data_IF_823024534373
#
_entry.id   IF_823024534373
#
_cell.length_a   1.000
_cell.length_b   1.000
_cell.length_c   1.000
_cell.angle_alpha   90.00
_cell.angle_beta   90.00
_cell.angle_gamma   90.00
#
_symmetry.space_group_name_H-M   'P 1'
#
loop_
_entity.id
_entity.type
_entity.pdbx_description
1 polymer ?
#
# COMPACT_ATOMS: atom_id res chain seq x y z
N UNK A 1 -18.19 40.04 76.34
CA UNK A 1 -16.89 40.45 75.56
C UNK A 1 -15.77 39.48 75.08
N UNK A 2 -15.95 38.78 73.46
CA UNK A 2 -15.42 38.02 73.30
C UNK A 2 -13.64 37.78 73.55
N UNK A 3 -13.28 36.58 74.24
CA UNK A 3 -11.96 36.96 74.61
C UNK A 3 -10.96 36.50 73.65
N UNK A 4 -9.78 37.39 73.36
CA UNK A 4 -8.95 36.98 72.27
C UNK A 4 -8.66 35.33 72.02
N UNK A 5 -8.80 34.74 72.41
CA UNK A 5 -8.47 33.03 72.38
C UNK A 5 -10.30 32.42 71.95
N UNK A 6 -11.54 33.01 72.37
CA UNK A 6 -12.60 32.69 71.88
C UNK A 6 -12.66 33.32 70.46
N UNK A 7 -12.62 34.53 69.68
CA UNK A 7 -12.07 34.64 68.50
C UNK A 7 -11.24 34.17 67.65
N UNK A 8 -9.64 33.61 68.45
CA UNK A 8 -9.09 32.78 67.48
C UNK A 8 -9.64 31.40 67.20
N UNK A 9 -10.46 31.24 68.20
CA UNK A 9 -11.17 30.09 67.68
C UNK A 9 -12.24 29.37 66.92
N UNK A 10 -13.28 31.04 66.97
CA UNK A 10 -14.74 31.06 66.14
C UNK A 10 -14.06 31.16 64.73
N UNK A 11 -12.72 32.05 64.61
CA UNK A 11 -12.32 32.49 63.03
C UNK A 11 -11.95 30.60 62.48
N UNK A 12 -11.20 30.00 63.46
CA UNK A 12 -10.62 28.59 62.74
C UNK A 12 -11.58 27.84 62.50
N UNK A 13 -12.88 27.55 63.27
CA UNK A 13 -13.92 26.76 63.11
C UNK A 13 -15.06 27.20 62.07
N UNK A 14 -14.98 28.67 61.64
CA UNK A 14 -15.50 29.20 60.36
C UNK A 14 -14.96 29.47 59.60
N UNK A 15 -13.09 28.71 59.07
CA UNK A 15 -12.42 28.65 57.87
C UNK A 15 -12.93 27.60 57.55
N UNK A 16 -12.58 26.65 58.69
CA UNK A 16 -12.58 25.07 58.49
C UNK A 16 -13.85 24.43 57.48
N UNK A 17 -15.36 25.10 58.15
CA UNK A 17 -16.52 25.27 57.59
C UNK A 17 -16.46 25.65 55.87
N UNK A 18 -16.26 26.53 55.57
CA UNK A 18 -16.40 27.23 54.87
C UNK A 18 -15.03 26.29 53.38
N UNK A 19 -13.62 25.65 54.42
CA UNK A 19 -12.94 24.63 53.27
C UNK A 19 -13.91 23.30 52.91
N UNK A 20 -14.75 23.25 53.97
CA UNK A 20 -15.56 22.09 53.88
C UNK A 20 -16.84 22.09 52.99
N UNK A 21 -17.16 23.66 52.60
CA UNK A 21 -18.38 23.72 51.77
C UNK A 21 -17.58 24.02 50.31
N UNK A 22 -16.44 24.63 50.66
CA UNK A 22 -15.86 24.73 49.11
C UNK A 22 -15.15 23.09 48.21
N UNK A 23 -14.88 21.96 49.50
CA UNK A 23 -15.04 20.76 48.91
C UNK A 23 -16.09 19.66 48.21
N UNK A 24 -16.98 20.75 48.98
CA UNK A 24 -18.15 20.16 48.39
C UNK A 24 -18.48 20.52 46.79
N UNK A 25 -18.17 21.51 46.67
CA UNK A 25 -19.11 22.37 45.43
C UNK A 25 -18.38 22.09 44.62
N UNK A 26 -16.92 22.10 44.77
CA UNK A 26 -15.94 21.53 43.75
C UNK A 26 -16.01 20.10 43.71
N UNK A 27 -16.20 19.66 44.52
CA UNK A 27 -16.38 17.92 44.90
C UNK A 27 -17.28 17.92 43.40
N UNK A 28 -18.60 18.58 44.30
CA UNK A 28 -19.85 17.90 43.26
C UNK A 28 -19.66 18.90 41.70
N UNK A 29 -19.33 19.56 41.36
CA UNK A 29 -18.59 19.73 40.45
C UNK A 29 -17.88 18.82 39.46
N UNK A 30 -16.96 18.26 39.99
CA UNK A 30 -16.12 17.09 39.36
C UNK A 30 -16.84 16.31 38.90
N UNK A 31 -17.14 15.73 40.30
CA UNK A 31 -18.49 14.50 39.90
C UNK A 31 -19.20 14.57 38.74
N UNK A 32 -20.24 15.77 38.84
CA UNK A 32 -21.11 15.95 37.85
C UNK A 32 -20.63 15.87 36.16
N UNK A 33 -19.43 16.77 36.09
CA UNK A 33 -18.86 16.59 34.48
C UNK A 33 -18.11 15.30 34.42
N UNK A 34 -17.19 14.17 35.15
CA UNK A 34 -17.36 13.09 35.53
C UNK A 34 -18.29 12.06 34.41
N UNK A 35 -19.47 12.00 34.71
CA UNK A 35 -21.06 11.58 34.28
C UNK A 35 -21.03 11.68 33.23
N UNK A 36 -20.72 13.29 33.16
CA UNK A 36 -21.35 13.89 31.73
C UNK A 36 -20.45 13.01 30.73
N UNK A 37 -19.13 13.49 30.95
CA UNK A 37 -18.15 12.93 30.13
C UNK A 37 -18.48 11.48 29.90
N UNK A 38 -18.49 10.79 31.01
CA UNK A 38 -18.49 9.30 31.12
C UNK A 38 -19.23 8.12 30.54
N UNK A 39 -20.91 9.62 30.32
CA UNK A 39 -21.94 8.77 29.17
C UNK A 39 -21.86 9.06 27.60
N UNK A 40 -21.13 10.35 27.30
CA UNK A 40 -20.32 10.96 25.93
C UNK A 40 -19.76 9.58 25.69
N UNK A 41 -18.27 9.35 26.57
CA UNK A 41 -17.61 8.13 26.16
C UNK A 41 -18.30 6.73 25.97
N UNK A 42 -19.81 6.61 26.69
CA UNK A 42 -20.24 5.25 26.45
C UNK A 42 -20.89 5.28 24.94
N UNK A 43 -21.46 6.49 24.41
CA UNK A 43 -22.42 6.92 23.60
C UNK A 43 -20.82 6.59 21.87
N UNK A 44 -19.53 7.43 22.53
CA UNK A 44 -18.95 7.66 21.26
C UNK A 44 -18.19 6.15 21.04
N UNK A 45 -18.44 5.74 22.45
CA UNK A 45 -17.42 3.55 22.17
C UNK A 45 -18.35 3.20 21.41
N UNK A 46 -20.54 2.83 21.73
CA UNK A 46 -20.90 2.47 21.12
C UNK A 46 -21.33 2.25 19.65
N UNK A 47 -21.09 4.03 18.90
CA UNK A 47 -20.99 4.36 17.68
C UNK A 47 -19.94 4.05 16.65
N UNK A 48 -18.45 4.20 17.51
CA UNK A 48 -17.59 4.58 17.08
C UNK A 48 -16.37 2.87 16.86
N UNK A 49 -16.70 1.89 18.26
CA UNK A 49 -16.37 0.58 17.94
C UNK A 49 -16.27 -0.16 16.53
N UNK A 50 -17.44 -0.01 15.95
CA UNK A 50 -17.61 -1.17 14.71
C UNK A 50 -16.37 -0.05 13.41
N UNK A 51 -16.04 0.77 13.79
CA UNK A 51 -15.22 1.52 12.59
C UNK A 51 -13.62 1.64 13.21
N UNK A 52 -13.82 2.19 14.28
CA UNK A 52 -12.25 2.35 15.03
C UNK A 52 -12.30 1.87 16.29
N UNK A 53 -12.00 0.78 16.79
CA UNK A 53 -11.70 0.19 17.96
C UNK A 53 -11.01 0.39 19.38
N UNK A 54 -12.04 1.51 20.25
CA UNK A 54 -10.54 2.13 21.46
C UNK A 54 -11.30 2.15 22.56
N UNK A 55 -10.57 3.05 23.74
CA UNK A 55 -11.33 2.72 25.06
C UNK A 55 -11.88 3.98 25.09
N UNK A 56 -11.45 5.26 24.56
CA UNK A 56 -12.20 6.27 24.98
C UNK A 56 -12.16 7.32 23.66
N UNK A 57 -12.66 8.28 23.15
CA UNK A 57 -12.51 9.31 22.16
C UNK A 57 -12.53 10.70 22.54
N UNK A 58 -11.86 11.77 21.70
CA UNK A 58 -11.91 12.72 21.92
C UNK A 58 -12.29 13.83 20.52
N UNK A 59 -12.60 14.91 20.31
CA UNK A 59 -13.22 15.30 19.11
C UNK A 59 -12.01 16.76 18.82
N UNK A 60 -11.29 16.03 17.90
CA UNK A 60 -10.49 17.29 17.08
C UNK A 60 -10.86 18.19 16.62
N UNK A 61 -10.50 19.30 17.57
CA UNK A 61 -11.11 20.75 17.46
C UNK A 61 -9.94 21.35 16.61
N UNK A 62 -9.47 21.28 14.98
CA UNK A 62 -8.68 21.98 14.29
C UNK A 62 -9.37 23.09 13.79
N UNK A 63 -9.10 24.46 13.00
CA UNK A 63 -9.28 25.81 12.27
C UNK A 63 -9.76 24.65 10.46
N UNK A 64 -8.57 23.96 10.60
CA UNK A 64 -8.47 22.91 8.90
C UNK A 64 -9.46 22.75 8.40
N UNK A 65 -10.80 21.96 9.84
CA UNK A 65 -12.00 21.02 8.96
C UNK A 65 -12.96 22.07 8.23
N UNK A 66 -12.58 23.74 8.30
CA UNK A 66 -13.56 24.95 7.45
C UNK A 66 -13.26 24.43 6.07
N UNK A 67 -11.98 24.09 5.85
CA UNK A 67 -11.64 24.07 4.46
C UNK A 67 -12.13 22.57 3.77
N UNK A 68 -12.50 21.87 4.45
CA UNK A 68 -13.09 20.33 4.39
C UNK A 68 -14.41 20.36 4.38
N UNK A 69 -15.84 21.20 3.65
CA UNK A 69 -17.29 21.63 3.90
C UNK A 69 -17.69 20.31 4.05
N UNK A 70 -17.26 19.08 3.34
CA UNK A 70 -17.67 17.74 3.80
C UNK A 70 -17.27 17.10 4.97
N UNK A 71 -16.47 17.15 5.68
CA UNK A 71 -15.85 16.66 7.20
C UNK A 71 -16.78 17.18 7.96
N UNK A 72 -17.92 16.68 8.73
CA UNK A 72 -18.81 17.25 9.35
C UNK A 72 -18.21 17.05 10.79
N UNK A 73 -17.41 16.29 11.42
CA UNK A 73 -15.99 16.22 12.52
C UNK A 73 -15.32 15.25 12.21
N UNK A 74 -14.22 14.98 13.46
CA UNK A 74 -13.16 14.64 13.62
C UNK A 74 -12.89 13.89 15.17
N UNK A 75 -12.81 12.26 15.31
CA UNK A 75 -12.30 11.83 16.77
C UNK A 75 -10.97 11.70 16.63
N UNK A 76 -10.59 11.50 17.91
CA UNK A 76 -9.04 11.09 18.13
C UNK A 76 -9.59 9.49 19.10
N UNK A 77 -9.39 7.95 18.93
CA UNK A 77 -9.45 7.36 19.21
C UNK A 77 -8.15 6.94 20.39
N UNK A 78 -8.58 6.26 21.35
CA UNK A 78 -7.51 5.88 22.36
C UNK A 78 -7.55 4.83 23.02
N UNK A 79 -6.83 4.52 22.87
CA UNK A 79 -6.95 2.67 23.67
C UNK A 79 -6.34 2.62 24.95
N UNK A 80 -6.67 1.43 25.69
CA UNK A 80 -6.67 1.90 27.11
C UNK A 80 -5.36 2.00 27.90
N UNK A 81 -3.85 2.27 26.71
CA UNK A 81 -3.09 3.03 27.62
C UNK A 81 -2.34 4.29 27.43
N UNK A 82 -3.46 4.82 26.82
CA UNK A 82 -3.86 6.21 26.02
C UNK A 82 -2.99 6.38 24.92
N UNK A 83 -2.65 5.55 24.05
CA UNK A 83 -2.22 5.68 23.04
C UNK A 83 -2.91 6.19 21.65
N UNK A 84 -2.63 6.88 20.89
CA UNK A 84 -3.63 7.10 19.62
C UNK A 84 -4.14 5.87 19.02
N UNK A 85 -5.02 5.31 19.06
CA UNK A 85 -5.79 4.01 17.88
C UNK A 85 -5.78 4.50 16.82
N UNK A 86 -6.12 5.95 16.26
CA UNK A 86 -6.31 6.24 14.86
C UNK A 86 -7.54 7.49 14.90
N UNK A 87 -7.97 7.63 13.80
CA UNK A 87 -9.25 8.64 13.54
C UNK A 87 -10.50 8.41 13.27
N UNK A 88 -11.42 9.01 14.10
CA UNK A 88 -12.91 8.34 13.59
C UNK A 88 -13.24 10.08 12.51
N UNK A 89 -13.56 9.80 11.26
CA UNK A 89 -13.71 11.00 10.50
C UNK A 89 -15.82 10.55 9.87
N UNK A 90 -16.10 11.65 10.34
CA UNK A 90 -17.58 11.84 9.95
C UNK A 90 -17.71 12.79 8.95
N UNK A 91 -18.10 12.04 7.82
CA UNK A 91 -18.01 12.84 6.04
C UNK A 91 -19.14 12.25 5.55
N UNK A 92 -19.99 13.63 4.95
CA UNK A 92 -21.19 13.48 4.19
C UNK A 92 -20.25 14.00 2.70
N UNK A 93 -20.93 12.86 1.83
CA UNK A 93 -20.48 13.40 0.17
C UNK A 93 -22.13 13.43 -0.57
N UNK A 94 -22.13 14.50 -1.49
CA UNK A 94 -23.05 14.63 -2.28
C UNK A 94 -22.60 13.98 -3.79
N UNK A 95 -23.30 12.95 -4.54
CA UNK A 95 -23.22 12.27 -5.46
C UNK A 95 -23.65 13.01 -6.98
N UNK A 96 -23.14 13.66 -7.64
CA UNK A 96 -23.57 14.39 -9.01
C UNK A 96 -24.92 14.55 -9.61
N UNK A 97 -25.31 13.27 -8.65
CA UNK A 97 -27.49 13.51 -9.69
C UNK A 97 -27.89 14.05 -8.17
N UNK A 98 -27.23 14.27 -6.85
CA UNK A 98 -27.86 14.57 -5.38
C UNK A 98 -28.71 13.52 -4.91
N UNK A 99 -28.02 12.36 -5.34
CA UNK A 99 -27.79 11.63 -3.96
C UNK A 99 -26.81 11.88 -2.74
N UNK A 100 -26.85 11.07 -1.76
CA UNK A 100 -25.62 11.48 -0.78
C UNK A 100 -25.21 10.06 0.17
N UNK A 101 -24.51 10.29 0.81
CA UNK A 101 -23.47 9.05 1.23
C UNK A 101 -23.04 9.66 2.37
N UNK A 102 -23.11 9.44 3.99
CA UNK A 102 -23.26 9.94 5.40
C UNK A 102 -22.06 8.45 6.53
N UNK A 103 -20.84 8.55 6.55
CA UNK A 103 -20.02 8.04 6.91
C UNK A 103 -19.25 8.16 8.06
N UNK A 104 -19.33 7.35 8.52
CA UNK A 104 -17.99 6.87 9.94
C UNK A 104 -17.15 6.13 9.56
N UNK A 105 -15.43 6.77 9.42
CA UNK A 105 -14.58 6.57 8.57
C UNK A 105 -13.35 6.07 10.04
N UNK A 106 -13.85 4.80 10.30
CA UNK A 106 -11.91 4.86 11.00
C UNK A 106 -10.86 4.47 10.26
N UNK A 107 -9.94 5.31 10.36
CA UNK A 107 -8.55 5.65 9.83
C UNK A 107 -7.29 5.24 10.98
N UNK A 108 -6.43 4.12 10.55
CA UNK A 108 -5.43 3.97 11.77
C UNK A 108 -4.41 5.03 11.98
N UNK A 109 -3.89 5.34 13.20
CA UNK A 109 -2.76 6.51 13.36
C UNK A 109 -1.58 6.27 12.29
N UNK A 110 -1.34 5.59 12.08
CA UNK A 110 0.00 4.52 11.71
C UNK A 110 0.17 4.28 10.28
N UNK A 111 -0.43 3.86 9.75
CA UNK A 111 -0.52 3.61 7.86
C UNK A 111 -1.09 3.51 7.59
N UNK A 112 -2.30 4.78 7.83
CA UNK A 112 -3.29 5.28 7.41
C UNK A 112 -4.30 4.44 6.69
N UNK A 113 -4.48 3.06 7.44
CA UNK A 113 -5.25 1.98 7.23
C UNK A 113 -6.60 2.71 7.35
N UNK A 114 -7.78 2.39 6.62
CA UNK A 114 -9.17 2.31 6.63
C UNK A 114 -9.49 1.22 7.47
N UNK A 115 -10.11 1.09 8.72
CA UNK A 115 -10.05 0.28 9.69
C UNK A 115 -11.52 -0.21 9.82
N UNK A 116 -12.11 0.97 9.18
CA UNK A 116 -13.69 0.46 9.48
C UNK A 116 -14.38 1.48 8.58
N UNK A 117 -15.59 1.32 7.96
CA UNK A 117 -16.64 2.04 7.59
C UNK A 117 -17.98 1.83 7.68
N UNK A 118 -18.88 2.91 8.23
CA UNK A 118 -20.18 2.87 8.31
C UNK A 118 -21.23 3.65 7.99
N UNK A 119 -22.31 3.04 7.85
CA UNK A 119 -23.37 4.14 6.70
C UNK A 119 -24.32 4.73 7.88
N UNK A 120 -24.31 6.00 8.15
CA UNK A 120 -25.25 6.58 9.25
C UNK A 120 -26.75 6.55 8.84
N UNK A 121 -26.88 6.56 7.28
CA UNK A 121 -28.15 6.55 7.05
C UNK A 121 -29.64 7.25 7.25
N UNK A 122 -28.83 8.37 7.52
CA UNK A 122 -29.84 9.83 8.23
C UNK A 122 -30.46 10.43 6.60
N UNK A 123 -30.05 10.25 5.60
CA UNK A 123 -30.26 11.01 4.41
C UNK A 123 -31.33 11.06 3.94
N UNK A 124 -32.08 12.18 3.52
CA UNK A 124 -33.15 12.30 2.77
C UNK A 124 -33.37 11.78 1.25
N UNK A 125 -32.09 11.03 0.27
CA UNK A 125 -31.58 10.16 -0.79
C UNK A 125 -30.40 9.79 -0.69
N UNK A 126 -30.51 8.73 0.02
CA UNK A 126 -29.23 8.13 0.20
C UNK A 126 -28.87 7.46 -1.32
N UNK A 127 -27.85 7.34 -1.21
CA UNK A 127 -26.90 6.66 -3.12
C UNK A 127 -26.97 5.40 -2.27
N UNK A 128 -26.42 4.61 -1.06
CA UNK A 128 -27.12 3.17 -1.02
C UNK A 128 -28.11 3.21 -0.22
N UNK A 129 -28.74 2.03 -0.49
CA UNK A 129 -29.77 2.08 -0.16
C UNK A 129 -30.39 1.08 0.23
N UNK A 130 -29.33 -0.49 0.51
CA UNK A 130 -29.11 -1.65 0.69
C UNK A 130 -27.92 -2.04 2.06
N UNK A 131 -28.32 -2.87 2.61
CA UNK A 131 -27.06 -2.98 3.67
C UNK A 131 -26.11 -3.96 3.15
N UNK A 132 -26.77 -4.95 2.22
CA UNK A 132 -26.02 -5.61 1.78
C UNK A 132 -25.17 -5.29 0.37
N UNK A 133 -25.74 -4.41 -0.36
CA UNK A 133 -24.63 -3.35 -1.23
C UNK A 133 -23.66 -2.30 -0.31
N UNK A 134 -23.80 -1.83 0.97
CA UNK A 134 -23.04 -1.18 1.76
C UNK A 134 -22.50 -1.93 1.87
N UNK A 135 -22.16 -3.34 2.91
CA UNK A 135 -21.75 -3.94 2.61
C UNK A 135 -20.50 -4.59 1.87
N UNK A 136 -20.55 -4.93 0.24
CA UNK A 136 -19.96 -5.09 -0.42
C UNK A 136 -18.66 -4.03 -0.91
N UNK A 137 -19.32 -2.75 -0.79
CA UNK A 137 -18.64 -1.32 -0.50
C UNK A 137 -17.70 -1.25 0.48
N UNK A 138 -17.79 -1.55 1.74
CA UNK A 138 -17.23 -1.81 2.70
C UNK A 138 -16.25 -2.87 2.90
N UNK A 139 -16.74 -3.87 2.17
CA UNK A 139 -15.49 -5.29 2.41
C UNK A 139 -13.76 -4.85 1.16
N UNK A 140 -14.43 -4.06 -0.16
CA UNK A 140 -13.33 -3.78 -0.95
C UNK A 140 -12.30 -2.47 -0.23
N UNK A 141 -13.05 -1.77 0.42
CA UNK A 141 -12.21 -0.79 1.29
C UNK A 141 -11.71 -0.45 2.23
N UNK A 142 -12.14 -1.36 3.19
CA UNK A 142 -11.50 -1.67 4.59
C UNK A 142 -10.35 -2.37 4.33
N UNK A 143 -9.06 -2.43 5.12
CA UNK A 143 -7.98 -2.58 4.86
C UNK A 143 -7.19 -1.90 3.91
N UNK A 144 -7.70 -0.89 3.24
CA UNK A 144 -6.67 -0.66 2.27
C UNK A 144 -5.89 0.96 3.00
N UNK A 145 -5.20 1.51 2.37
CA UNK A 145 -4.15 2.62 2.40
C UNK A 145 -4.84 3.78 2.03
N UNK A 146 -5.09 4.98 2.70
CA UNK A 146 -5.72 5.75 1.69
C UNK A 146 -4.42 6.65 1.43
N UNK A 147 -3.83 7.33 -0.28
CA UNK A 147 -5.14 7.55 -0.84
C UNK A 147 -5.40 6.32 -1.64
N UNK A 148 -6.49 6.03 -1.97
CA UNK A 148 -7.52 5.11 -2.94
C UNK A 148 -7.54 5.37 -4.41
N UNK A 149 -7.19 4.88 -5.46
CA UNK A 149 -7.80 5.20 -6.33
C UNK A 149 -8.35 3.46 -7.16
N UNK A 150 -9.29 3.77 -7.59
CA UNK A 150 -10.31 2.46 -8.21
C UNK A 150 -9.36 2.08 -9.30
N UNK A 151 -8.82 0.87 -9.94
CA UNK A 151 -8.11 0.16 -10.81
C UNK A 151 -9.38 0.64 -11.88
N UNK A 152 -8.63 1.31 -12.93
CA UNK A 152 -9.52 1.20 -14.64
C UNK A 152 -9.63 0.19 -15.00
N UNK A 153 -10.54 -0.61 -14.66
CA UNK A 153 -11.60 -1.86 -15.59
C UNK A 153 -11.34 -0.73 -17.30
N UNK A 154 -10.59 -0.91 -18.27
CA UNK A 154 -10.47 -0.32 -19.48
C UNK A 154 -11.63 -0.35 -20.14
N UNK A 155 -12.15 0.93 -19.79
CA UNK A 155 -13.83 1.16 -20.53
C UNK A 155 -14.31 -0.22 -21.21
N UNK A 156 -14.75 -1.33 -20.66
CA UNK A 156 -16.38 -1.25 -20.10
C UNK A 156 -16.39 -2.44 -19.40
N UNK A 157 -16.82 -2.59 -17.71
CA UNK A 157 -16.66 -3.52 -16.98
C UNK A 157 -16.49 -5.04 -17.01
N UNK A 158 -15.61 -5.46 -16.53
CA UNK A 158 -15.59 -7.02 -15.55
C UNK A 158 -14.44 -7.22 -15.16
N UNK A 159 -14.61 -7.24 -14.14
CA UNK A 159 -13.45 -7.25 -12.90
C UNK A 159 -12.45 -7.92 -12.59
N UNK A 160 -11.84 -8.47 -12.67
CA UNK A 160 -10.71 -9.82 -11.96
C UNK A 160 -9.10 -9.30 -11.81
N UNK A 161 -8.81 -8.38 -10.65
CA UNK A 161 -7.79 -8.77 -9.60
C UNK A 161 -7.43 -7.86 -8.38
N UNK A 162 -8.30 -8.19 -7.38
CA UNK A 162 -7.82 -7.14 -6.82
C UNK A 162 -6.42 -7.13 -5.35
N UNK A 163 -6.00 -6.73 -4.40
CA UNK A 163 -4.80 -6.70 -3.50
C UNK A 163 -4.85 -7.77 -2.96
N UNK A 164 -3.29 -8.61 -3.11
CA UNK A 164 -2.85 -9.47 -2.43
C UNK A 164 -2.09 -8.11 -0.74
N UNK A 165 -2.42 -8.30 0.12
CA UNK A 165 -1.67 -8.11 1.39
C UNK A 165 -1.66 -9.65 2.14
N UNK A 166 -0.49 -9.99 2.72
CA UNK A 166 0.10 -10.86 3.11
C UNK A 166 -0.78 -11.23 4.71
N UNK A 167 -1.75 -12.07 4.54
CA UNK A 167 -2.47 -12.49 5.98
C UNK A 167 -2.55 -13.63 6.25
N UNK A 168 -1.23 -14.54 5.74
CA UNK A 168 -1.31 -15.98 5.54
C UNK A 168 -0.52 -16.74 4.51
N UNK A 169 -0.08 -15.96 3.37
CA UNK A 169 0.54 -16.32 2.11
C UNK A 169 2.22 -16.43 2.24
N UNK A 170 2.51 -15.66 3.32
CA UNK A 170 4.20 -15.65 3.00
C UNK A 170 4.63 -17.07 3.81
N UNK A 171 4.96 -18.03 2.72
CA UNK A 171 5.83 -19.48 3.33
C UNK A 171 7.36 -19.45 3.71
N UNK A 172 7.26 -19.87 5.52
CA UNK A 172 8.55 -19.42 6.29
C UNK A 172 9.21 -20.41 5.20
N UNK A 173 10.68 -19.81 5.13
CA UNK A 173 12.37 -20.16 3.89
C UNK A 173 12.93 -18.36 4.76
N UNK A 174 14.50 -18.77 3.93
CA UNK A 174 14.87 -17.59 3.24
C UNK A 174 14.90 -17.42 1.93
N UNK A 175 14.63 -16.04 1.89
CA UNK A 175 14.42 -15.73 0.71
C UNK A 175 15.73 -14.89 0.21
N UNK A 176 15.98 -14.33 -0.97
CA UNK A 176 17.12 -13.45 -1.84
C UNK A 176 16.78 -13.18 -2.89
N UNK A 177 17.19 -11.75 -3.37
CA UNK A 177 17.12 -11.02 -4.62
C UNK A 177 18.37 -9.63 -4.76
N UNK A 178 18.84 -9.92 -5.83
CA UNK A 178 20.03 -9.13 -6.09
C UNK A 178 19.64 -8.35 -7.40
N UNK A 179 20.07 -7.02 -7.46
CA UNK A 179 19.80 -6.26 -8.62
C UNK A 179 20.80 -7.05 -9.63
N UNK A 180 19.85 -7.15 -10.70
CA UNK A 180 20.61 -7.41 -12.53
C UNK A 180 21.76 -6.74 -13.07
N UNK A 181 22.02 -5.51 -12.20
CA UNK A 181 22.71 -4.20 -12.61
C UNK A 181 23.79 -4.21 -11.10
N UNK A 182 24.99 -3.79 -11.67
CA UNK A 182 25.67 -3.14 -10.63
C UNK A 182 25.34 -1.20 -10.84
N UNK A 183 25.42 -0.78 -9.76
CA UNK A 183 25.61 1.07 -9.55
C UNK A 183 27.01 1.14 -10.35
N UNK A 184 26.54 2.71 -10.29
CA UNK A 184 27.79 3.70 -10.96
C UNK A 184 29.45 3.32 -10.35
N UNK A 185 29.24 2.70 -8.62
CA UNK A 185 30.57 2.56 -7.88
C UNK A 185 31.06 1.08 -8.06
N UNK A 186 29.83 0.14 -8.92
CA UNK A 186 30.44 -1.48 -9.33
C UNK A 186 29.70 -2.15 -8.12
N UNK A 187 29.01 -1.65 -7.46
CA UNK A 187 28.10 -3.01 -6.59
C UNK A 187 26.77 -3.48 -6.77
N UNK A 188 26.51 -4.64 -6.86
CA UNK A 188 25.04 -5.00 -6.99
C UNK A 188 24.34 -5.19 -5.54
N UNK A 189 23.79 -4.36 -5.48
CA UNK A 189 22.46 -4.24 -4.09
C UNK A 189 22.37 -5.15 -4.03
N UNK A 190 21.98 -6.38 -2.79
CA UNK A 190 21.16 -7.39 -2.20
C UNK A 190 20.13 -7.35 -1.38
N UNK A 191 18.61 -8.07 -1.16
CA UNK A 191 18.16 -7.74 0.09
C UNK A 191 17.90 -9.75 -0.02
N UNK A 192 18.56 -10.02 1.84
CA UNK A 192 17.33 -11.30 2.24
C UNK A 192 16.06 -11.24 3.22
N UNK A 193 15.41 -12.14 2.90
CA UNK A 193 14.43 -11.86 4.17
C UNK A 193 14.36 -13.51 4.66
N UNK A 194 14.46 -13.48 5.73
CA UNK A 194 14.05 -14.82 6.34
C UNK A 194 12.31 -14.46 7.08
N UNK A 195 11.52 -15.79 6.70
CA UNK A 195 10.12 -15.63 7.25
C UNK A 195 10.20 -16.33 8.43
N UNK A 196 9.08 -16.51 8.84
CA UNK A 196 8.90 -16.86 9.98
C UNK A 196 7.59 -16.53 10.84
N UNK A 197 6.61 -18.12 10.67
CA UNK A 197 5.08 -17.90 10.91
C UNK A 197 4.29 -17.37 10.07
N UNK A 198 4.78 -17.44 9.11
CA UNK A 198 4.07 -15.41 8.04
C UNK A 198 4.56 -14.45 7.94
N UNK A 199 5.55 -14.07 8.81
CA UNK A 199 6.25 -12.73 8.81
C UNK A 199 7.47 -12.52 8.67
N UNK A 200 8.13 -11.49 8.00
CA UNK A 200 9.60 -11.06 8.20
C UNK A 200 10.50 -10.94 9.91
N UNK A 201 10.86 -12.26 9.80
CA UNK A 201 11.35 -12.55 11.20
C UNK A 201 12.76 -11.70 11.19
N UNK A 202 13.73 -11.79 9.83
CA UNK A 202 15.13 -10.85 9.53
C UNK A 202 14.93 -11.00 8.47
N UNK A 203 16.01 -9.45 8.48
CA UNK A 203 16.10 -8.78 6.75
C UNK A 203 17.83 -8.24 7.02
N UNK A 204 18.08 -8.24 5.92
CA UNK A 204 19.75 -7.89 5.37
C UNK A 204 19.94 -6.91 4.19
N UNK A 205 20.12 -5.80 3.77
CA UNK A 205 20.20 -5.05 2.60
C UNK A 205 21.96 -4.69 2.72
N UNK A 206 22.19 -5.52 1.53
CA UNK A 206 24.20 -5.23 1.60
C UNK A 206 24.33 -4.65 -0.04
N UNK A 207 25.34 -4.57 -0.38
CA UNK A 207 26.10 -4.82 -1.69
C UNK A 207 27.43 -5.63 -2.24
N UNK A 208 27.54 -6.55 -2.78
CA UNK A 208 28.41 -7.08 -3.49
C UNK A 208 29.24 -6.19 -4.34
N UNK A 209 30.66 -5.58 -4.17
CA UNK A 209 31.49 -5.08 -5.38
C UNK A 209 31.52 -6.27 -6.37
N UNK A 210 31.63 -5.95 -8.01
CA UNK A 210 32.54 -6.37 -8.79
C UNK A 210 33.62 -6.69 -9.34
N UNK A 211 34.59 -6.27 -8.31
CA UNK A 211 35.78 -6.36 -7.93
C UNK A 211 36.00 -6.99 -6.71
N UNK A 212 36.16 -8.58 -6.91
CA UNK A 212 35.94 -9.31 -5.56
C UNK A 212 36.82 -8.59 -4.43
N UNK A 213 38.42 -7.93 -4.67
CA UNK A 213 38.99 -7.58 -3.89
C UNK A 213 38.50 -6.22 -2.94
N UNK A 214 37.30 -5.65 -3.68
CA UNK A 214 36.60 -4.70 -2.69
C UNK A 214 35.58 -5.64 -1.59
N UNK A 215 35.76 -5.01 -0.80
CA UNK A 215 34.34 -5.26 0.49
C UNK A 215 33.43 -5.01 0.15
N UNK A 216 32.01 -5.71 0.73
CA UNK A 216 30.65 -5.62 0.93
C UNK A 216 30.37 -3.99 1.09
N UNK A 217 29.26 -3.30 0.84
CA UNK A 217 29.24 -1.94 0.74
C UNK A 217 29.35 -1.35 2.17
N UNK A 218 28.49 -2.31 3.00
CA UNK A 218 28.87 -1.99 4.34
C UNK A 218 30.07 -1.34 4.94
N UNK A 219 30.91 -2.37 4.68
CA UNK A 219 32.43 -2.95 4.99
C UNK A 219 33.24 -1.35 4.63
N UNK A 220 32.92 -1.36 3.37
CA UNK A 220 33.95 -0.01 2.60
C UNK A 220 32.91 0.72 3.12
N UNK A 221 31.75 1.14 3.77
CA UNK A 221 31.59 2.64 4.36
C UNK A 221 32.17 2.46 5.54
N UNK A 222 31.94 1.42 6.84
CA UNK A 222 32.46 1.34 7.73
C UNK A 222 34.05 2.02 7.81
N UNK A 223 34.82 1.38 7.02
CA UNK A 223 36.18 2.00 6.85
C UNK A 223 36.52 3.10 6.15
N UNK A 224 35.12 4.00 5.58
CA UNK A 224 35.75 5.01 4.91
C UNK A 224 35.99 5.06 3.43
N UNK A 225 36.01 3.61 2.74
CA UNK A 225 36.23 3.43 1.04
C UNK A 225 35.27 3.34 0.37
N UNK A 226 33.59 3.59 1.49
CA UNK A 226 32.38 4.29 0.65
C UNK A 226 31.68 4.98 1.14
N UNK A 227 31.03 6.10 0.53
CA UNK A 227 30.68 6.96 1.30
C UNK A 227 29.12 7.35 0.54
N UNK A 228 28.38 8.32 1.30
CA UNK A 228 27.22 8.51 0.31
C UNK A 228 26.72 9.87 1.90
N UNK A 229 25.30 10.72 1.30
CA UNK A 229 25.35 12.02 1.93
C UNK A 229 24.49 11.43 3.14
N UNK A 230 24.78 12.37 4.12
CA UNK A 230 24.55 12.05 5.94
C UNK A 230 25.69 11.02 6.37
N UNK A 231 24.83 9.98 7.30
CA UNK A 231 25.60 9.18 7.96
C UNK A 231 26.01 8.40 7.03
N UNK A 232 26.73 7.10 7.50
CA UNK A 232 27.81 6.25 6.96
C UNK A 232 26.19 5.00 6.34
N UNK A 233 26.57 4.46 4.82
CA UNK A 233 26.12 3.37 4.24
C UNK A 233 25.88 2.38 5.32
N UNK A 234 26.58 2.00 6.12
CA UNK A 234 26.30 0.71 7.01
C UNK A 234 24.87 1.04 7.70
N UNK A 235 25.02 2.22 8.58
CA UNK A 235 23.83 2.86 9.32
C UNK A 235 22.47 2.62 8.83
N UNK A 236 23.27 3.36 7.93
CA UNK A 236 21.71 3.72 6.74
C UNK A 236 20.81 2.59 6.22
N UNK A 237 21.62 1.38 5.86
CA UNK A 237 20.78 0.34 5.55
C UNK A 237 20.59 -0.37 6.76
N UNK A 238 20.74 -0.60 7.87
CA UNK A 238 20.66 -1.02 9.16
C UNK A 238 19.74 -0.22 9.70
N UNK A 239 19.28 1.10 9.72
CA UNK A 239 17.89 1.83 9.81
C UNK A 239 16.64 1.19 8.73
N UNK A 240 16.90 1.21 7.67
CA UNK A 240 16.02 0.85 7.00
C UNK A 240 15.85 -0.56 6.99
N UNK A 241 16.47 -1.32 7.16
CA UNK A 241 16.29 -2.78 7.81
C UNK A 241 15.17 -3.21 8.84
N UNK A 242 15.78 -2.46 10.13
CA UNK A 242 15.17 -1.97 10.94
C UNK A 242 13.70 -2.02 10.62
N UNK A 243 13.23 -0.84 10.16
CA UNK A 243 11.90 0.17 9.69
C UNK A 243 11.02 -1.42 8.96
N UNK A 244 12.01 -2.17 8.20
CA UNK A 244 11.51 -2.73 7.47
C UNK A 244 10.60 -4.07 8.29
N UNK A 245 11.54 -4.26 9.43
CA UNK A 245 10.91 -5.55 10.51
C UNK A 245 9.36 -5.32 11.37
N UNK A 246 9.70 -3.81 11.45
CA UNK A 246 8.21 -3.36 12.17
C UNK A 246 7.26 -3.38 10.93
N UNK A 247 7.62 -2.54 10.18
CA UNK A 247 6.54 -2.55 8.62
C UNK A 247 5.96 -3.46 7.91
N UNK A 248 6.41 -4.62 8.19
CA UNK A 248 6.29 -5.53 7.45
C UNK A 248 6.00 -5.65 5.63
N UNK A 249 5.92 -4.64 5.02
CA UNK A 249 5.39 -4.69 4.00
C UNK A 249 6.45 -2.72 2.96
N UNK A 250 6.93 -3.29 1.75
CA UNK A 250 8.21 -2.34 1.88
C UNK A 250 7.62 -0.72 0.94
N UNK A 251 6.51 -1.09 0.69
CA UNK A 251 5.58 0.30 0.62
C UNK A 251 5.14 1.12 1.64
N UNK A 252 5.16 0.94 2.79
CA UNK A 252 5.17 1.29 3.87
C UNK A 252 6.64 2.26 4.53
N UNK A 253 7.55 1.93 3.67
CA UNK A 253 8.79 2.83 4.01
C UNK A 253 9.12 4.03 3.32
N UNK A 254 7.53 4.46 2.94
CA UNK A 254 7.53 5.55 2.47
C UNK A 254 8.09 6.29 0.93
N UNK A 255 8.83 5.80 0.70
CA UNK A 255 9.92 6.08 -0.47
C UNK A 255 9.40 7.08 -1.20
N UNK A 256 9.54 8.02 -1.46
CA UNK A 256 9.66 9.58 -2.30
C UNK A 256 9.84 8.98 -3.54
N UNK A 257 9.64 9.96 -4.67
CA UNK A 257 10.04 10.14 -6.29
C UNK A 257 11.37 9.93 -6.25
N UNK A 258 12.33 10.91 -5.28
CA UNK A 258 13.61 10.64 -5.70
C UNK A 258 14.37 9.83 -5.02
N UNK A 259 13.67 8.92 -4.33
CA UNK A 259 13.65 7.52 -3.60
C UNK A 259 14.86 7.57 -2.39
N UNK A 260 14.19 8.87 -2.07
CA UNK A 260 14.44 9.14 -0.23
C UNK A 260 14.02 8.49 0.59
N UNK A 261 13.67 8.55 2.09
CA UNK A 261 12.70 8.74 2.97
C UNK A 261 12.84 9.42 3.40
N UNK A 262 11.44 9.63 4.64
CA UNK A 262 11.49 10.53 5.79
C UNK A 262 11.17 9.71 6.82
N UNK A 263 10.77 8.59 6.90
CA UNK A 263 10.16 7.78 7.72
C UNK A 263 11.60 7.25 8.60
N UNK A 264 12.29 6.90 7.87
CA UNK A 264 13.43 6.42 8.89
C UNK A 264 14.70 6.81 9.17
N UNK A 265 14.40 7.45 10.64
CA UNK A 265 15.64 8.83 10.85
C UNK A 265 16.89 8.37 10.41
N UNK A 266 17.81 9.16 10.26
CA UNK A 266 18.94 8.99 9.53
C UNK A 266 19.37 8.19 8.10
N UNK A 267 18.44 8.14 7.25
CA UNK A 267 18.56 7.69 6.08
C UNK A 267 18.34 8.97 5.10
N UNK A 268 19.43 9.43 4.17
CA UNK A 268 19.01 10.06 3.28
C UNK A 268 19.96 9.51 1.87
N UNK A 269 20.07 8.29 1.78
CA UNK A 269 20.09 7.26 0.90
C UNK A 269 19.38 7.64 0.06
N UNK A 270 19.20 6.87 -1.17
CA UNK A 270 18.28 6.29 -2.02
C UNK A 270 18.16 4.81 -1.96
N UNK A 271 16.86 4.48 -1.63
CA UNK A 271 16.36 3.23 -0.77
C UNK A 271 15.31 2.29 -1.83
N UNK A 272 15.39 2.69 -3.36
CA UNK A 272 14.63 2.05 -4.03
C UNK A 272 14.95 0.62 -4.75
N UNK A 273 16.75 0.71 -4.30
CA UNK A 273 16.84 -0.98 -4.92
C UNK A 273 16.61 -1.22 -3.60
N UNK A 274 16.86 -1.46 -2.21
CA UNK A 274 16.26 -1.82 -1.70
C UNK A 274 14.39 -2.20 -1.53
N UNK A 275 13.79 -1.02 -1.51
CA UNK A 275 12.02 -1.34 -1.53
C UNK A 275 12.12 -2.41 -2.97
N UNK A 276 12.35 -2.34 -4.17
CA UNK A 276 12.44 -3.05 -4.63
C UNK A 276 12.87 -4.65 -4.72
N UNK A 277 13.92 -4.86 -4.61
CA UNK A 277 14.52 -5.93 -4.09
C UNK A 277 13.60 -6.63 -2.97
N UNK A 278 13.00 -5.68 -1.79
CA UNK A 278 12.75 -6.27 -0.81
C UNK A 278 11.16 -7.05 -1.21
N UNK A 279 10.72 -6.11 -2.19
CA UNK A 279 9.34 -6.99 -2.87
C UNK A 279 10.13 -7.83 -3.57
N UNK A 280 10.47 -8.34 -4.36
CA UNK A 280 10.94 -9.34 -5.14
C UNK A 280 11.25 -10.75 -3.86
N UNK A 281 11.26 -10.45 -2.56
CA UNK A 281 12.20 -11.07 -2.09
C UNK A 281 10.58 -11.60 -1.32
N UNK A 282 9.63 -10.96 -1.22
CA UNK A 282 7.98 -11.21 -0.36
C UNK A 282 7.44 -11.81 -1.43
N UNK A 283 7.68 -11.80 -2.68
CA UNK A 283 7.34 -12.44 -3.73
C UNK A 283 7.39 -13.94 -4.60
N UNK A 284 8.82 -13.63 -3.89
CA UNK A 284 9.45 -15.04 -4.27
C UNK A 284 8.98 -15.74 -2.81
N UNK A 285 8.94 -15.66 -1.32
CA UNK A 285 8.16 -15.63 -0.48
C UNK A 285 6.61 -16.78 -0.68
N UNK A 286 5.87 -15.70 -1.35
CA UNK A 286 4.41 -16.36 -1.90
C UNK A 286 4.58 -17.66 -2.40
N UNK A 287 5.09 -17.46 -3.41
CA UNK A 287 5.61 -18.70 -4.53
C UNK A 287 6.66 -20.02 -4.10
N UNK A 288 7.02 -19.73 -2.76
CA UNK A 288 8.32 -21.06 -2.14
C UNK A 288 9.43 -20.93 -2.88
N UNK A 289 10.05 -19.85 -3.71
CA UNK A 289 11.06 -19.71 -4.39
C UNK A 289 12.10 -19.30 -3.26
N UNK A 290 12.59 -19.68 -2.49
CA UNK A 290 13.39 -20.14 -1.92
C UNK A 290 15.17 -19.44 -2.06
N UNK A 291 16.01 -19.32 -1.29
CA UNK A 291 17.16 -18.73 -1.32
C UNK A 291 18.27 -19.87 -2.18
N UNK A 292 17.61 -21.64 -2.07
CA UNK A 292 18.56 -22.09 -2.75
C UNK A 292 17.68 -22.08 -4.27
N UNK A 293 16.51 -22.17 -5.25
CA UNK A 293 15.82 -22.14 -5.70
C UNK A 293 16.26 -20.89 -7.03
N UNK A 294 16.62 -19.59 -5.69
CA UNK A 294 17.05 -18.45 -6.18
C UNK A 294 18.45 -18.55 -6.97
N UNK A 295 19.63 -19.06 -6.10
CA UNK A 295 20.43 -19.74 -7.04
C UNK A 295 20.77 -20.81 -7.98
N UNK A 296 19.86 -21.54 -7.58
CA UNK A 296 20.02 -22.29 -8.88
C UNK A 296 19.45 -21.73 -10.16
N UNK A 297 18.40 -20.83 -9.95
CA UNK A 297 17.91 -20.50 -11.45
C UNK A 297 18.70 -19.29 -11.94
N UNK A 298 19.69 -18.30 -10.98
CA UNK A 298 20.26 -17.59 -11.51
C UNK A 298 21.88 -18.07 -12.27
N UNK A 299 22.16 -19.12 -11.83
CA UNK A 299 22.89 -20.22 -12.11
C UNK A 299 22.86 -21.00 -13.30
N UNK A 300 21.37 -21.17 -13.66
CA UNK A 300 21.27 -21.62 -14.86
C UNK A 300 21.29 -20.32 -15.90
N UNK A 301 20.46 -19.12 -15.78
CA UNK A 301 20.88 -17.90 -16.05
C UNK A 301 21.83 -17.60 -16.63
N UNK A 302 23.12 -17.56 -15.66
CA UNK A 302 24.31 -17.33 -16.03
C UNK A 302 25.13 -18.26 -17.05
N UNK A 303 24.56 -19.65 -16.89
CA UNK A 303 24.71 -21.08 -17.81
C UNK A 303 25.03 -20.58 -18.94
N UNK A 304 23.17 -19.87 -19.64
CA UNK A 304 22.70 -19.77 -20.49
C UNK A 304 23.09 -18.79 -21.48
N UNK A 305 23.48 -17.58 -20.80
CA UNK A 305 23.74 -16.18 -20.90
C UNK A 305 25.47 -16.51 -21.29
N UNK A 306 26.11 -16.95 -20.44
CA UNK A 306 27.60 -16.98 -20.48
C UNK A 306 27.89 -18.59 -20.99
N UNK A 307 27.66 -19.03 -21.37
CA UNK A 307 27.86 -20.83 -21.82
C UNK A 307 28.66 -20.89 -20.91
N UNK A 308 29.05 -20.63 -19.61
CA UNK A 308 29.70 -21.84 -18.60
C UNK A 308 28.99 -21.47 -16.85
N UNK A 309 29.17 -21.99 -16.21
CA UNK A 309 28.95 -22.11 -14.54
C UNK A 309 29.11 -20.54 -14.31
N UNK A 310 28.92 -20.84 -13.06
CA UNK A 310 29.39 -19.46 -12.03
C UNK A 310 30.48 -19.72 -11.51
N UNK A 311 30.69 -21.00 -10.87
CA UNK A 311 31.90 -21.47 -10.53
C UNK A 311 33.29 -21.60 -11.72
N UNK A 312 33.06 -21.53 -12.96
CA UNK A 312 34.23 -21.63 -13.97
C UNK A 312 34.22 -20.89 -14.26
N UNK A 313 33.72 -19.57 -14.19
CA UNK A 313 34.07 -17.63 -14.33
C UNK A 313 34.32 -17.43 -12.96
N UNK A 314 34.74 -18.05 -11.73
CA UNK A 314 35.10 -17.71 -11.14
C UNK A 314 34.57 -16.30 -10.34
N UNK A 315 32.87 -16.77 -10.33
CA UNK A 315 32.04 -15.22 -9.26
C UNK A 315 31.04 -15.86 -8.59
N UNK A 316 31.57 -17.07 -8.28
CA UNK A 316 30.87 -17.15 -6.80
C UNK A 316 31.74 -16.90 -5.60
N UNK A 317 31.61 -16.06 -4.68
CA UNK A 317 32.37 -15.77 -3.51
C UNK A 317 32.58 -16.39 -2.37
N UNK A 318 33.47 -16.53 -1.85
CA UNK A 318 33.68 -17.87 -0.48
C UNK A 318 32.30 -17.63 0.43
N UNK A 319 31.39 -17.34 0.38
CA UNK A 319 30.28 -17.67 1.19
C UNK A 319 29.48 -18.14 0.01
N UNK A 320 29.17 -18.26 -1.18
CA UNK A 320 28.93 -18.90 -2.11
C UNK A 320 27.54 -18.56 -3.20
N UNK A 321 27.65 -16.60 -3.21
CA UNK A 321 26.92 -15.77 -4.04
C UNK A 321 27.18 -15.98 -4.90
N UNK A 322 26.51 -15.34 -6.19
CA UNK A 322 26.96 -15.50 -7.24
C UNK A 322 26.72 -13.59 -7.78
N UNK A 323 28.53 -13.23 -7.50
CA UNK A 323 28.33 -11.67 -8.01
C UNK A 323 28.46 -11.52 -9.70
N UNK A 324 27.25 -11.10 -10.06
CA UNK A 324 27.23 -10.91 -11.40
C UNK A 324 26.34 -9.17 -11.57
N UNK A 325 26.48 -8.80 -12.83
CA UNK A 325 26.15 -7.69 -13.48
C UNK A 325 25.95 -8.00 -15.25
N UNK A 326 24.55 -8.35 -15.35
CA UNK A 326 24.14 -8.28 -16.34
C UNK A 326 24.13 -6.72 -17.14
N UNK A 327 24.59 -5.88 -16.44
CA UNK A 327 24.51 -4.16 -17.54
C UNK A 327 24.98 -4.38 -18.96
N UNK A 328 25.52 -5.01 -19.46
CA UNK A 328 26.42 -5.24 -21.08
C UNK A 328 25.12 -6.49 -21.53
N UNK A 329 24.13 -6.99 -21.17
CA UNK A 329 22.94 -7.83 -21.41
C UNK A 329 21.54 -7.75 -20.84
N UNK A 330 21.12 -6.06 -21.48
CA UNK A 330 19.72 -5.90 -20.91
C UNK A 330 18.76 -6.85 -21.40
N UNK A 331 18.74 -7.28 -22.74
CA UNK A 331 17.57 -8.19 -22.76
C UNK A 331 17.82 -9.60 -21.79
N UNK A 332 18.27 -9.60 -21.00
CA UNK A 332 18.54 -10.91 -20.43
C UNK A 332 16.65 -10.44 -18.72
N UNK A 333 17.37 -9.35 -18.08
CA UNK A 333 16.47 -8.76 -17.35
C UNK A 333 15.17 -7.83 -18.03
N UNK A 334 15.15 -7.07 -19.02
CA UNK A 334 14.56 -6.39 -19.70
C UNK A 334 13.20 -6.63 -20.42
N UNK A 335 11.90 -6.46 -20.32
CA UNK A 335 10.66 -6.77 -21.69
C UNK A 335 10.83 -5.89 -22.52
N UNK A 336 11.00 -5.88 -23.80
CA UNK A 336 10.77 -5.04 -24.61
C UNK A 336 9.41 -5.34 -25.51
N UNK A 337 9.21 -4.14 -26.29
CA UNK A 337 8.21 -3.78 -26.72
C UNK A 337 8.32 -3.38 -28.12
N UNK A 338 8.07 -3.91 -29.75
CA UNK A 338 8.08 -3.28 -30.74
C UNK A 338 7.22 -1.88 -30.63
N UNK A 339 7.59 -1.01 -31.16
CA UNK A 339 6.83 0.28 -31.42
C UNK A 339 6.14 0.48 -33.06
N UNK A 340 5.00 0.91 -33.39
CA UNK A 340 4.26 0.96 -34.34
C UNK A 340 5.85 1.67 -35.97
N UNK A 341 6.71 1.78 -35.23
CA UNK A 341 7.60 2.12 -36.24
C UNK A 341 8.52 1.71 -36.37
N UNK A 342 8.91 -0.11 -35.60
CA UNK A 342 9.29 -1.07 -35.65
C UNK A 342 10.71 -0.93 -34.73
N UNK A 343 10.83 0.16 -33.77
CA UNK A 343 11.85 0.07 -32.83
C UNK A 343 11.25 -0.91 -31.57
N UNK A 344 12.40 -1.53 -31.28
CA UNK A 344 12.34 -2.22 -29.72
C UNK A 344 12.81 -1.52 -28.71
N UNK A 345 11.57 -0.80 -27.52
CA UNK A 345 11.49 -0.39 -26.25
C UNK A 345 11.01 -0.90 -25.23
N UNK A 346 12.22 -0.96 -24.33
CA UNK A 346 11.79 -2.00 -23.11
C UNK A 346 10.71 -0.94 -21.95
N UNK A 347 9.64 -1.77 -21.74
CA UNK A 347 8.62 -1.54 -20.77
C UNK A 347 8.74 -1.83 -19.69
N UNK A 348 9.49 -2.84 -18.76
CA UNK A 348 9.55 -3.01 -17.93
C UNK A 348 11.24 -4.08 -17.52
N UNK A 349 11.73 -4.35 -16.49
CA UNK A 349 12.03 -4.58 -15.78
C UNK A 349 11.81 -5.69 -14.69
N UNK A 350 12.34 -7.49 -14.33
CA UNK A 350 11.66 -8.70 -14.42
C UNK A 350 13.13 -9.58 -13.51
N UNK A 351 12.87 -9.46 -12.28
CA UNK A 351 13.52 -10.58 -11.40
C UNK A 351 14.00 -11.88 -12.20
N UNK A 352 14.97 -12.53 -11.45
CA UNK A 352 15.60 -14.16 -11.45
C UNK A 352 14.24 -15.23 -11.86
N UNK A 353 12.86 -15.32 -10.93
CA UNK A 353 12.15 -15.85 -11.03
C UNK A 353 11.44 -15.85 -12.33
N UNK A 354 11.37 -14.48 -12.79
CA UNK A 354 10.76 -14.15 -13.69
C UNK A 354 11.16 -14.48 -15.32
N UNK A 355 12.37 -14.52 -15.08
CA UNK A 355 13.66 -14.47 -16.14
C UNK A 355 13.67 -16.56 -16.40
N UNK A 356 13.67 -17.26 -15.38
CA UNK A 356 13.72 -18.32 -15.52
C UNK A 356 12.44 -19.00 -15.92
N UNK A 357 11.59 -18.36 -15.71
CA UNK A 357 9.56 -19.52 -15.89
C UNK A 357 9.87 -18.63 -17.76
N UNK A 358 10.35 -17.56 -17.97
CA UNK A 358 9.99 -17.14 -19.56
C UNK A 358 11.28 -17.92 -19.85
N UNK A 359 12.52 -18.47 -19.82
CA UNK A 359 13.15 -19.37 -20.53
C UNK A 359 12.79 -20.66 -20.66
N UNK A 360 11.44 -21.30 -19.24
CA UNK A 360 11.04 -22.50 -19.17
C UNK A 360 9.95 -22.78 -20.36
N UNK A 361 9.04 -21.62 -20.38
CA UNK A 361 7.60 -21.80 -21.55
C UNK A 361 8.56 -21.70 -22.99
N UNK A 362 9.81 -21.50 -23.29
CA UNK A 362 10.04 -20.78 -24.57
C UNK A 362 10.76 -22.30 -25.05
N UNK A 363 11.05 -23.72 -24.24
CA UNK A 363 11.41 -24.55 -24.01
C UNK A 363 9.93 -25.79 -24.80
N UNK A 364 8.94 -25.49 -24.00
CA UNK A 364 7.88 -26.28 -24.20
C UNK A 364 7.29 -26.28 -25.24
N UNK A 365 6.77 -24.12 -25.80
CA UNK A 365 6.92 -24.14 -27.34
C UNK A 365 7.49 -23.79 -28.48
N UNK A 366 9.10 -24.53 -28.21
CA UNK A 366 10.27 -25.01 -29.03
C UNK A 366 9.95 -26.40 -29.03
N UNK A 367 9.20 -27.16 -28.76
CA UNK A 367 9.29 -28.77 -28.96
C UNK A 367 7.49 -29.59 -29.54
N UNK A 368 7.50 -28.46 -30.54
CA UNK A 368 6.36 -28.96 -31.46
C UNK A 368 6.51 -29.03 -32.62
N UNK A 369 7.24 -28.94 -32.92
CA UNK A 369 8.24 -28.45 -34.47
C UNK A 369 9.92 -29.87 -35.05
N UNK A 370 9.03 -30.60 -34.36
CA UNK A 370 9.64 -32.45 -35.16
C UNK A 370 8.68 -33.23 -35.32
N UNK A 371 8.40 -33.17 -36.90
CA UNK A 371 7.75 -34.25 -37.68
C UNK A 371 8.20 -35.72 -37.71
N UNK A 372 7.98 -36.59 -38.05
CA UNK A 372 6.99 -38.23 -37.54
C UNK A 372 7.43 -39.28 -37.66
N UNK A 373 6.87 -40.07 -36.36
CA UNK A 373 7.00 -41.54 -37.09
C UNK A 373 5.96 -42.41 -35.86
N UNK A 374 5.02 -42.95 -36.23
CA UNK A 374 4.66 -44.51 -35.90
C UNK A 374 4.23 -45.07 -33.99
N UNK A 375 3.29 -44.41 -33.75
CA UNK A 375 2.83 -45.90 -33.22
C UNK A 375 1.08 -45.42 -33.38
N UNK A 376 0.36 -46.84 -33.13
CA UNK A 376 -0.99 -46.73 -33.82
C UNK A 376 -1.86 -47.07 -32.77
N UNK A 377 -3.05 -47.26 -32.29
CA UNK A 377 -4.00 -47.89 -31.60
C UNK A 377 -4.09 -48.18 -29.89
N UNK A 378 -4.97 -47.23 -29.74
CA UNK A 378 -6.43 -47.80 -29.23
C UNK A 378 -7.73 -46.89 -28.79
N UNK A 379 -8.53 -47.04 -29.22
CA UNK A 379 -10.26 -47.03 -29.42
C UNK A 379 -10.75 -47.04 -27.74
N UNK A 380 -11.77 -46.67 -27.51
CA UNK A 380 -12.94 -46.44 -27.65
C UNK A 380 -13.90 -45.24 -27.96
N UNK A 381 -14.70 -45.50 -29.22
CA UNK A 381 -16.06 -45.82 -29.14
C UNK A 381 -17.13 -44.24 -29.24
N UNK A 382 -17.74 -43.47 -29.63
CA UNK A 382 -18.90 -43.24 -29.71
C UNK A 382 -20.17 -43.69 -28.83
N UNK A 383 -21.22 -42.77 -27.96
CA UNK A 383 -22.43 -42.91 -28.70
C UNK A 383 -22.96 -41.25 -28.96
N UNK A 384 -23.43 -41.31 -30.46
CA UNK A 384 -24.07 -40.36 -30.96
C UNK A 384 -25.47 -39.82 -29.99
N UNK A 385 -25.73 -38.53 -30.49
CA UNK A 385 -26.70 -38.48 -30.22
C UNK A 385 -27.07 -36.69 -31.43
N UNK A 386 -27.40 -36.33 -32.55
CA UNK A 386 -27.96 -35.63 -33.43
C UNK A 386 -29.22 -34.82 -32.34
N UNK A 387 -29.96 -33.75 -32.63
CA UNK A 387 -29.75 -32.53 -33.41
C UNK A 387 -30.09 -31.79 -32.60
N UNK A 388 -29.92 -30.11 -33.41
CA UNK A 388 -30.11 -29.61 -34.87
C UNK A 388 -29.46 -28.60 -34.62
N UNK A 389 -29.54 -28.12 -36.09
CA UNK A 389 -29.12 -26.05 -35.99
C UNK A 389 -30.82 -25.55 -36.77
N UNK A 390 -30.90 -24.19 -35.97
CA UNK A 390 -31.65 -23.36 -37.02
C UNK A 390 -31.11 -21.99 -36.58
N UNK A 391 -30.46 -21.20 -37.58
CA UNK A 391 -30.17 -19.71 -37.70
C UNK A 391 -31.64 -18.60 -38.29
N UNK A 392 -32.24 -18.09 -38.36
CA UNK A 392 -32.28 -17.09 -39.39
C UNK A 392 -32.17 -15.75 -38.58
N UNK A 393 -30.84 -14.85 -39.09
CA UNK A 393 -30.97 -14.04 -40.19
C UNK A 393 -31.95 -12.75 -40.11
N UNK A 394 -31.39 -11.44 -39.67
CA UNK A 394 -31.75 -10.33 -40.36
C UNK A 394 -33.09 -9.73 -39.84
N UNK A 395 -32.70 -8.48 -39.20
CA UNK A 395 -33.16 -7.17 -40.10
C UNK A 395 -32.47 -6.12 -39.29
N UNK A 396 -32.40 -4.92 -40.33
CA UNK A 396 -31.82 -3.45 -40.22
C UNK A 396 -33.12 -2.52 -39.66
N UNK A 397 -32.16 -1.50 -39.20
CA UNK A 397 -33.19 -0.61 -39.25
C UNK A 397 -32.59 0.71 -38.81
N UNK A 398 -31.55 1.51 -39.75
CA UNK A 398 -30.69 2.84 -39.68
C UNK A 398 -31.97 3.74 -39.16
N UNK A 399 -31.15 5.30 -38.67
CA UNK A 399 -32.06 6.50 -38.28
C UNK A 399 -30.80 6.85 -38.29
N UNK A 400 -30.91 7.75 -39.67
CA UNK A 400 -29.50 8.98 -39.72
C UNK A 400 -30.01 10.58 -38.66
N UNK A 401 -29.46 11.38 -38.85
CA UNK A 401 -29.59 13.02 -38.26
C UNK A 401 -29.08 13.06 -37.64
N UNK A 402 -28.32 14.24 -37.13
CA UNK A 402 -27.38 15.29 -37.90
C UNK A 402 -26.53 16.38 -37.71
N UNK A 403 -25.36 16.25 -37.54
CA UNK A 403 -24.55 16.70 -37.06
C UNK A 403 -24.45 18.24 -36.53
N UNK A 404 -23.95 19.25 -35.56
CA UNK A 404 -23.94 20.51 -35.56
C UNK A 404 -23.79 21.33 -34.29
N UNK A 405 -23.11 22.14 -33.79
CA UNK A 405 -21.37 23.30 -34.52
C UNK A 405 -21.18 23.54 -33.52
N UNK A 406 -19.39 23.99 -33.48
CA UNK A 406 -18.79 24.61 -32.82
C UNK A 406 -18.70 25.30 -31.79
N UNK A 407 -17.94 25.66 -30.60
CA UNK A 407 -17.40 26.23 -29.70
C UNK A 407 -16.11 26.49 -29.62
N UNK A 408 -15.31 27.61 -29.77
CA UNK A 408 -13.86 27.78 -29.77
C UNK A 408 -13.30 27.80 -28.45
N UNK A 409 -11.77 27.40 -28.79
CA UNK A 409 -10.97 27.52 -27.83
C UNK A 409 -10.42 28.75 -27.68
N UNK A 410 -10.19 29.28 -25.87
CA UNK A 410 -9.17 29.69 -26.06
C UNK A 410 -7.67 29.24 -25.48
N UNK A 411 -6.73 29.66 -26.21
CA UNK A 411 -5.53 29.11 -26.18
C UNK A 411 -4.96 29.46 -24.57
N UNK A 412 -4.18 28.68 -24.00
CA UNK A 412 -3.17 29.19 -22.82
C UNK A 412 -1.92 27.75 -22.29
N UNK A 413 -1.32 27.72 -23.39
CA UNK A 413 -0.02 27.12 -23.52
C UNK A 413 0.45 26.40 -22.36
N UNK A 414 0.57 25.33 -21.78
CA UNK A 414 1.83 24.48 -21.79
C UNK A 414 1.30 23.07 -21.28
N UNK A 415 2.26 22.17 -22.01
CA UNK A 415 2.15 20.17 -21.94
C UNK A 415 2.47 20.33 -20.67
N UNK A 416 2.20 19.24 -20.26
CA UNK A 416 2.32 17.46 -19.65
C UNK A 416 1.45 17.13 -19.11
N UNK A 417 0.40 16.15 -19.59
CA UNK A 417 -0.77 15.83 -18.42
C UNK A 417 -0.12 14.39 -18.12
N UNK A 418 0.02 14.73 -17.40
CA UNK A 418 0.54 13.71 -15.28
C UNK A 418 -0.75 13.54 -14.76
N UNK A 419 -1.21 12.06 -14.98
CA UNK A 419 -2.50 11.66 -14.68
C UNK A 419 -3.08 12.41 -13.00
N UNK A 420 -3.83 12.84 -12.38
CA UNK A 420 -4.31 12.97 -11.43
C UNK A 420 -5.80 12.35 -11.14
N UNK A 421 -5.94 11.69 -9.53
CA UNK A 421 -7.56 11.06 -9.86
C UNK A 421 -7.99 12.14 -8.16
N UNK A 422 -8.96 12.11 -8.04
CA UNK A 422 -9.48 13.36 -6.92
C UNK A 422 -8.64 14.34 -6.60
N UNK A 423 -7.93 15.62 -7.48
CA UNK A 423 -6.56 16.15 -7.11
C UNK A 423 -5.74 15.25 -6.47
N UNK A 424 -5.29 14.58 -6.55
CA UNK A 424 -4.07 13.77 -6.45
C UNK A 424 -3.11 13.34 -7.53
N UNK A 425 -1.87 13.51 -7.59
CA UNK A 425 -1.13 12.88 -8.55
C UNK A 425 -1.21 11.27 -8.24
N UNK A 426 -1.32 10.41 -9.69
CA UNK A 426 -1.27 8.99 -9.39
C UNK A 426 -0.08 8.43 -8.40
N UNK A 427 0.85 9.04 -8.48
CA UNK A 427 2.56 8.73 -7.85
C UNK A 427 1.94 9.10 -6.00
N UNK A 428 0.97 9.42 -5.50
CA UNK A 428 0.57 9.77 -4.35
C UNK A 428 0.00 8.10 -4.01
N UNK A 429 -1.27 7.59 -5.22
CA UNK A 429 -1.74 6.67 -4.76
C UNK A 429 -1.15 5.72 -3.77
N UNK A 430 -1.24 5.17 -2.87
CA UNK A 430 -1.20 4.00 -2.03
C UNK A 430 -1.61 2.95 -2.02
N UNK A 431 -2.94 3.01 -2.84
CA UNK A 431 -3.60 1.27 -2.57
C UNK A 431 -4.29 2.25 -4.43
N UNK A 432 -4.71 0.69 -5.51
CA UNK A 432 -6.03 0.28 -5.85
C UNK A 432 -6.90 -0.58 -5.82
N UNK A 433 -8.00 -0.15 -5.46
CA UNK A 433 -8.83 -1.22 -4.87
C UNK A 433 -9.81 -1.66 -6.37
N UNK A 434 -10.59 -2.89 -5.87
CA UNK A 434 -11.71 -2.87 -7.75
C UNK A 434 -12.91 -2.78 -6.89
N UNK A 435 -13.63 -2.59 -8.27
CA UNK A 435 -15.13 -2.26 -7.70
C UNK A 435 -16.00 -3.26 -8.05
N UNK A 436 -16.81 -4.09 -7.07
CA UNK A 436 -18.09 -5.30 -7.62
C UNK A 436 -18.47 -5.06 -8.83
N UNK A 437 -19.05 -6.27 -9.22
CA UNK A 437 -19.52 -5.77 -10.86
C UNK A 437 -20.99 -4.91 -10.52
N UNK A 438 -21.26 -3.80 -10.91
CA UNK A 438 -22.68 -2.90 -10.86
C UNK A 438 -22.19 -1.76 -9.61
N UNK A 439 -21.31 -2.28 -8.60
CA UNK A 439 -21.13 -0.79 -7.59
C UNK A 439 -20.39 -0.29 -7.39
N UNK A 440 -19.55 -0.05 -9.44
CA UNK A 440 -18.64 0.81 -8.99
C UNK A 440 -18.67 2.47 -8.87
N UNK A 441 -19.89 3.01 -9.04
CA UNK A 441 -20.33 4.05 -8.82
C UNK A 441 -20.37 4.56 -6.84
N UNK A 442 -21.11 3.63 -6.41
CA UNK A 442 -20.89 3.72 -5.31
C UNK A 442 -19.76 3.37 -4.34
N UNK A 443 -18.91 2.69 -4.66
CA UNK A 443 -17.37 2.53 -4.16
C UNK A 443 -16.26 3.77 -4.82
N UNK A 444 -16.76 4.68 -6.20
CA UNK A 444 -15.85 5.95 -6.66
C UNK A 444 -16.12 6.93 -5.53
N UNK A 445 -17.97 7.05 -5.63
CA UNK A 445 -18.24 8.10 -4.25
C UNK A 445 -17.78 7.65 -2.84
N UNK A 446 -17.53 6.85 -2.06
CA UNK A 446 -16.86 6.18 -1.07
C UNK A 446 -15.10 6.31 -0.99
N UNK A 447 -14.68 6.28 -2.27
CA UNK A 447 -13.44 6.29 -2.70
C UNK A 447 -13.21 7.88 -2.42
N UNK A 448 -13.71 8.55 -3.08
CA UNK A 448 -13.65 9.97 -3.01
C UNK A 448 -13.50 10.81 -1.59
N UNK A 449 -14.48 10.75 -0.97
CA UNK A 449 -14.56 10.90 0.86
C UNK A 449 -13.51 9.98 1.38
N UNK A 450 -12.94 9.11 1.04
CA UNK A 450 -11.19 8.20 1.53
C UNK A 450 -10.74 9.00 1.02
N UNK A 451 -10.20 9.75 -0.09
CA UNK A 451 -9.30 10.84 -0.45
C UNK A 451 -9.53 12.04 -0.05
N UNK A 452 -10.71 12.52 0.27
CA UNK A 452 -10.63 13.57 1.30
C UNK A 452 -10.66 13.57 2.67
N UNK A 453 -10.51 12.66 3.39
CA UNK A 453 -9.71 12.41 4.66
C UNK A 453 -8.61 12.26 4.55
N UNK A 454 -7.96 11.73 3.67
CA UNK A 454 -6.34 11.57 3.07
C UNK A 454 -5.82 13.10 3.33
N UNK A 455 -6.98 14.02 2.19
CA UNK A 455 -6.34 15.32 2.21
C UNK A 455 -6.58 16.31 3.38
N UNK A 456 -6.91 16.13 4.28
CA UNK A 456 -7.60 16.38 5.62
C UNK A 456 -6.75 16.36 6.31
N UNK A 457 -5.98 15.22 6.56
CA UNK A 457 -5.18 14.21 7.01
C UNK A 457 -3.95 14.86 7.34
N UNK A 458 -3.27 15.17 5.90
CA UNK A 458 -2.06 15.26 5.01
C UNK A 458 -2.41 16.77 5.36
N UNK A 459 -2.81 17.66 5.49
CA UNK A 459 -2.75 19.16 6.12
C UNK A 459 -2.81 19.41 8.06
N UNK A 460 -3.93 18.24 7.97
CA UNK A 460 -3.78 18.73 9.68
C UNK A 460 -2.24 18.12 10.48
N UNK A 461 -1.63 17.30 9.79
CA UNK A 461 -0.34 17.21 10.34
C UNK A 461 0.74 17.33 9.51
N UNK A 462 0.20 18.78 8.58
CA UNK A 462 1.08 19.70 8.37
C UNK A 462 2.11 18.97 7.39
N UNK A 463 1.69 17.90 6.46
CA UNK A 463 2.89 17.09 5.73
C UNK A 463 3.84 18.26 4.64
N UNK A 464 4.76 18.71 4.76
CA UNK A 464 4.69 19.64 3.86
C UNK A 464 5.29 19.41 2.20
N UNK A 465 4.67 20.51 1.44
CA UNK A 465 4.47 20.79 0.01
C UNK A 465 6.41 21.02 0.10
#
# INVERSE_FOLDING_TARGET
MMTRNGIRRFVFETAIVMIIAAIIVVGGYFVSRSKENERLQEEYIRDFTPVLPASSYAPLNTAILKDYPDIKACYLGYDSEHNIAGYVIDIDRVSDDNTSVHLLVGIDYESSLVTGIEHVSDEEAPLITDENAFGMVKDCLVGSIIPVAISDEGDVPDDDSEKQVLTGDLINGVYYAQSMTADKDGYIDFVEIEVSKGEISRIQWDAFNIDPTTKLRSLSSLSGAYTVSGENWATQSYNVCHAMLELQSPEKLAMKSDGTTQLVEGVTCNIRKFVELAKECIDNSKAGFDKKRYFEALGNIVSRVKGKTAEDLGIVNEDGYIVISFQNDPDVYTLTKTDSEGNKKAYAVIGVRQIEAGYQKQQEEGQDDKDPQDKEDKKPEDQDKDTEKTNPTGNESAVNLDPGEDGKNDDNDKSDLVGSIDDLPIAEISTFVEAPPGFYREVRTVVTSLNTCYKFLKDYLNWLV
#
